data_IF_936577616082
#
_entry.id   IF_936577616082
#
_cell.length_a   1.000
_cell.length_b   1.000
_cell.length_c   1.000
_cell.angle_alpha   90.00
_cell.angle_beta   90.00
_cell.angle_gamma   90.00
#
_symmetry.space_group_name_H-M   'P 1'
#
loop_
_entity.id
_entity.type
_entity.pdbx_description
1 polymer ?
#
# COMPACT_ATOMS: atom_id res chain seq x y z
N UNK A 1 12.08 -1.46 13.26
CA UNK A 1 10.70 -1.61 12.78
C UNK A 1 10.96 -2.83 11.61
N UNK A 2 9.99 -3.81 11.57
CA UNK A 2 9.70 -4.82 11.00
C UNK A 2 8.89 -4.47 10.06
N UNK A 3 7.86 -4.29 10.21
CA UNK A 3 6.63 -3.76 9.14
C UNK A 3 6.52 -2.58 8.66
N UNK A 4 6.18 -2.16 7.16
CA UNK A 4 6.06 -1.18 6.58
C UNK A 4 4.55 -0.70 7.43
N UNK A 5 4.15 0.80 7.35
CA UNK A 5 3.22 1.40 8.01
C UNK A 5 2.39 2.03 6.71
N UNK A 6 0.96 1.72 6.39
CA UNK A 6 -0.01 2.51 6.01
C UNK A 6 -0.46 3.28 6.67
N UNK A 7 -0.64 4.45 6.30
CA UNK A 7 -1.64 5.36 6.66
C UNK A 7 -2.69 5.82 5.99
N UNK A 8 -3.99 6.14 6.64
CA UNK A 8 -5.17 6.22 5.62
C UNK A 8 -6.25 7.68 6.20
N UNK A 9 -6.48 8.44 5.63
CA UNK A 9 -7.21 9.81 5.36
C UNK A 9 -9.07 9.50 5.01
N UNK A 10 -9.55 9.66 5.16
CA UNK A 10 -11.06 10.22 4.67
C UNK A 10 -10.97 11.42 4.42
N UNK A 11 -11.90 12.45 3.60
CA UNK A 11 -12.05 13.66 3.22
C UNK A 11 -13.21 13.73 2.47
N UNK A 12 -14.14 14.34 2.84
CA UNK A 12 -14.51 14.24 0.93
C UNK A 12 -15.39 13.32 0.18
N UNK A 13 -15.60 12.46 0.24
CA UNK A 13 -16.09 10.86 -0.14
C UNK A 13 -14.44 10.38 -0.96
N UNK A 14 -13.68 10.84 -0.46
CA UNK A 14 -12.34 10.45 -0.69
C UNK A 14 -11.12 10.06 -0.01
N UNK A 15 -10.87 8.77 -0.07
CA UNK A 15 -9.28 8.35 1.10
C UNK A 15 -8.58 8.29 0.06
N UNK A 16 -7.48 8.97 1.32
CA UNK A 16 -5.69 9.14 0.63
C UNK A 16 -4.96 8.33 1.84
N UNK A 17 -4.11 7.08 1.14
CA UNK A 17 -3.62 5.71 1.62
C UNK A 17 -1.99 6.65 1.38
N UNK A 18 -1.11 6.33 2.66
CA UNK A 18 0.70 6.64 2.57
C UNK A 18 0.77 5.69 3.31
N UNK A 19 2.05 5.32 2.46
CA UNK A 19 2.66 3.84 3.25
C UNK A 19 4.02 4.32 3.52
N UNK A 20 4.83 4.00 4.08
CA UNK A 20 6.21 4.13 4.14
C UNK A 20 6.99 2.70 5.06
N UNK A 21 8.23 2.40 4.26
CA UNK A 21 8.90 1.51 4.59
C UNK A 21 10.01 1.65 5.11
N UNK A 22 11.53 1.02 5.44
CA UNK A 22 12.55 1.18 6.13
C UNK A 22 13.67 0.59 5.06
N UNK A 23 14.55 1.17 4.55
CA UNK A 23 15.96 0.31 4.20
C UNK A 23 15.91 -1.03 4.37
N UNK A 24 15.76 -1.82 5.33
CA UNK A 24 16.31 -3.17 5.67
C UNK A 24 14.80 -3.73 4.86
N UNK A 25 13.51 -3.27 5.10
CA UNK A 25 12.47 -4.08 4.40
C UNK A 25 12.37 -3.84 2.85
N UNK A 26 12.96 -2.90 2.58
CA UNK A 26 13.31 -3.08 0.83
C UNK A 26 14.09 -4.10 0.47
N UNK A 27 15.23 -4.40 1.24
CA UNK A 27 16.31 -5.20 1.11
C UNK A 27 16.21 -6.65 1.74
N UNK A 28 14.82 -6.76 2.14
CA UNK A 28 13.62 -7.62 2.27
C UNK A 28 13.13 -8.36 0.83
N UNK A 29 12.94 -7.50 0.29
CA UNK A 29 11.71 -7.69 -0.82
C UNK A 29 10.57 -6.71 -0.90
N UNK A 30 10.67 -5.73 0.03
CA UNK A 30 9.28 -4.84 0.11
C UNK A 30 9.38 -4.05 -1.29
N UNK A 31 8.60 -4.19 -1.76
CA UNK A 31 8.09 -2.97 -2.96
C UNK A 31 6.61 -1.96 -2.52
N UNK A 32 6.23 -0.80 -2.14
CA UNK A 32 5.45 0.12 -1.85
C UNK A 32 4.84 0.31 -2.94
N UNK A 33 5.11 0.84 -3.82
CA UNK A 33 5.10 1.37 -4.79
C UNK A 33 3.97 0.14 -5.67
N UNK A 34 4.53 -1.14 -6.06
CA UNK A 34 3.47 -2.00 -6.76
C UNK A 34 2.94 -2.14 -5.41
N UNK A 35 2.90 -2.32 -4.66
CA UNK A 35 1.88 -2.51 -3.67
C UNK A 35 0.96 -1.73 -3.49
N UNK A 36 1.01 -0.25 -3.49
CA UNK A 36 -0.25 0.57 -3.69
C UNK A 36 -0.67 0.53 -5.18
N UNK A 37 -0.09 0.36 -6.12
CA UNK A 37 -0.57 0.38 -7.43
C UNK A 37 -1.72 -0.78 -7.27
N UNK A 38 -1.12 -1.97 -7.00
CA UNK A 38 -2.15 -3.38 -7.52
C UNK A 38 -3.27 -2.84 -6.23
N UNK A 39 -3.30 -2.22 -5.26
CA UNK A 39 -4.36 -2.00 -4.17
C UNK A 39 -4.94 -0.71 -4.52
N UNK A 40 -4.52 -0.04 -5.22
CA UNK A 40 -5.55 1.21 -5.81
C UNK A 40 -6.46 0.51 -6.96
N UNK A 41 -5.93 -0.35 -7.49
CA UNK A 41 -6.56 -0.90 -8.38
C UNK A 41 -7.62 -1.57 -8.21
N UNK A 42 -7.51 -2.17 -7.28
CA UNK A 42 -8.42 -3.42 -6.66
C UNK A 42 -9.89 -2.18 -5.57
N UNK A 43 -8.85 -0.98 -5.20
CA UNK A 43 -9.93 -0.21 -4.35
C UNK A 43 -10.81 1.07 -5.60
N UNK A 44 -10.85 0.65 -7.04
CA UNK A 44 -11.09 1.44 -7.99
C UNK A 44 -9.89 2.85 -8.27
N UNK A 45 -9.04 3.18 -7.65
CA UNK A 45 -8.72 4.44 -7.68
C UNK A 45 -7.31 3.59 -8.03
N UNK A 46 -6.39 4.96 -7.68
CA UNK A 46 -4.71 5.38 -8.50
C UNK A 46 -3.73 5.27 -7.10
N UNK A 47 -2.77 4.56 -7.39
CA UNK A 47 -1.51 4.92 -6.29
C UNK A 47 -0.28 4.28 -7.44
N UNK A 48 0.75 4.49 -6.28
CA UNK A 48 2.20 4.22 -6.35
C UNK A 48 3.17 4.97 -5.94
N UNK A 49 4.61 4.61 -6.22
CA UNK A 49 5.69 5.22 -5.69
C UNK A 49 7.20 4.58 -5.80
N UNK A 50 7.88 4.94 -4.79
CA UNK A 50 9.19 4.49 -4.41
C UNK A 50 8.93 2.96 -3.66
N UNK A 51 10.04 2.20 -3.52
CA UNK A 51 9.68 0.62 -3.06
C UNK A 51 9.82 1.31 -1.62
N UNK A 52 10.11 2.24 -0.99
CA UNK A 52 10.12 2.58 0.40
C UNK A 52 9.39 3.77 0.73
N UNK A 53 8.22 4.22 0.18
CA UNK A 53 7.50 5.26 -0.11
C UNK A 53 6.51 5.43 -1.51
N UNK A 54 5.09 5.21 -0.84
CA UNK A 54 4.11 5.38 -1.80
C UNK A 54 2.24 5.93 -1.69
N UNK A 55 1.59 6.01 -2.66
CA UNK A 55 0.64 6.54 -2.17
C UNK A 55 -0.48 6.44 -2.90
N UNK A 56 -1.79 6.26 -2.88
CA UNK A 56 -2.74 5.94 -3.28
C UNK A 56 -3.85 6.93 -3.07
N UNK A 57 -4.87 7.36 -4.09
CA UNK A 57 -6.28 7.69 -3.65
C UNK A 57 -7.77 6.97 -4.16
N UNK A 58 -8.78 6.75 -3.69
CA UNK A 58 -9.89 6.09 -3.79
C UNK A 58 -11.29 6.45 -3.08
N UNK A 59 -12.07 6.14 -3.93
CA UNK A 59 -13.13 5.70 -3.03
C UNK A 59 -13.46 5.81 -1.48
N UNK A 60 -13.90 5.87 -0.60
CA UNK A 60 -14.97 5.63 0.84
C UNK A 60 -14.64 4.18 0.60
N UNK A 61 -16.10 3.62 0.10
CA UNK A 61 -16.20 2.21 -0.64
C UNK A 61 -14.95 1.29 -0.63
N UNK A 62 -13.63 1.95 -1.04
CA UNK A 62 -12.93 0.73 -1.30
C UNK A 62 -11.59 0.92 -0.72
N UNK A 63 -11.56 1.20 1.11
CA UNK A 63 -11.26 1.02 1.24
C UNK A 63 -10.88 -0.11 2.12
N UNK A 64 -11.60 -1.28 2.70
CA UNK A 64 -11.36 -2.57 2.54
C UNK A 64 -10.45 -3.74 1.67
N UNK A 65 -11.12 -3.27 0.22
CA UNK A 65 -10.03 -3.71 -0.61
C UNK A 65 -8.99 -3.19 -1.09
N UNK A 66 -8.61 -2.45 -0.76
CA UNK A 66 -7.41 -1.41 -0.69
C UNK A 66 -6.78 -2.16 0.12
N UNK A 67 -6.66 -2.52 1.98
CA UNK A 67 -6.19 -2.84 3.03
C UNK A 67 -6.07 -4.17 2.52
N UNK A 68 -6.57 -4.97 2.00
CA UNK A 68 -6.93 -6.14 1.53
C UNK A 68 -5.92 -6.76 0.59
N UNK A 69 -6.08 -5.86 -0.55
CA UNK A 69 -4.54 -6.21 -1.43
C UNK A 69 -3.49 -5.67 -1.10
N UNK A 70 -3.54 -4.59 -0.59
CA UNK A 70 -2.12 -4.31 0.36
C UNK A 70 -1.14 -5.63 0.42
N UNK A 71 -2.29 -5.42 1.85
CA UNK A 71 -1.68 -7.01 2.99
C UNK A 71 -1.16 -8.21 2.13
N UNK A 72 -2.04 -8.85 1.13
CA UNK A 72 -2.03 -9.91 0.21
C UNK A 72 -0.76 -9.80 -0.74
N UNK A 73 -0.11 -8.71 -0.83
CA UNK A 73 0.87 -7.99 -1.94
C UNK A 73 2.57 -8.12 -0.90
N UNK A 74 2.11 -7.46 0.35
CA UNK A 74 3.42 -7.38 1.12
C UNK A 74 3.66 -8.79 1.73
N UNK A 75 2.60 -9.60 1.84
CA UNK A 75 2.88 -10.84 2.31
C UNK A 75 3.64 -11.65 1.09
N UNK A 76 3.17 -11.61 0.31
CA UNK A 76 3.88 -12.29 -0.80
C UNK A 76 5.03 -11.66 -1.17
N UNK A 77 5.39 -10.72 -1.37
CA UNK A 77 6.63 -9.96 -1.03
C UNK A 77 8.01 -10.78 0.00
N UNK A 78 7.26 -10.54 1.03
CA UNK A 78 8.21 -11.11 1.94
C UNK A 78 7.99 -12.28 2.53
N UNK A 79 7.19 -13.34 2.00
CA UNK A 79 6.91 -14.65 2.31
C UNK A 79 7.89 -15.96 1.52
N UNK A 80 8.61 -14.86 0.29
CA UNK A 80 9.16 -15.78 -0.37
C UNK A 80 10.35 -16.01 0.03
N UNK A 81 10.70 -16.31 0.69
CA UNK A 81 11.98 -16.75 1.72
C UNK A 81 11.87 -17.43 3.05
#
# INVERSE_FOLDING_TARGET
>A
RDKPVIALSASGGEVKASGRGTAWLVKKGLDLGETFRKAAQAAGGVGGGHEVAAGATFGEAGEHAFLKKAKEVIEIQLEMR
#
